data_IF_478458095052
#
_entry.id   IF_478458095052
#
_cell.length_a   1.000
_cell.length_b   1.000
_cell.length_c   1.000
_cell.angle_alpha   90.00
_cell.angle_beta   90.00
_cell.angle_gamma   90.00
#
_symmetry.space_group_name_H-M   'P 1'
#
loop_
_entity.id
_entity.type
_entity.pdbx_description
1 polymer ?
#
# COMPACT_ATOMS: atom_id res chain seq x y z
N UNK A 1 -26.42 -35.54 43.37
CA UNK A 1 -25.97 -34.33 44.11
C UNK A 1 -25.33 -33.48 43.17
N UNK A 2 -26.12 -32.64 42.17
CA UNK A 2 -25.43 -31.71 41.31
C UNK A 2 -24.36 -30.69 41.95
N UNK A 3 -23.10 -30.81 41.75
CA UNK A 3 -22.36 -29.96 42.69
C UNK A 3 -22.46 -28.81 42.10
N UNK A 4 -22.84 -27.35 43.32
CA UNK A 4 -22.28 -26.38 42.96
C UNK A 4 -21.49 -25.70 42.53
N UNK A 5 -21.36 -25.71 41.08
CA UNK A 5 -20.36 -24.61 40.45
C UNK A 5 -20.08 -23.65 40.98
N UNK A 6 -18.97 -23.48 41.85
CA UNK A 6 -18.81 -21.91 42.25
C UNK A 6 -18.30 -21.10 40.97
N UNK A 7 -19.01 -20.45 41.04
CA UNK A 7 -19.11 -18.99 39.98
C UNK A 7 -17.53 -18.15 39.85
N UNK A 8 -16.88 -18.61 39.41
CA UNK A 8 -15.94 -17.50 39.06
C UNK A 8 -16.10 -16.25 39.00
N UNK A 9 -15.83 -14.99 39.60
CA UNK A 9 -16.20 -13.73 39.76
C UNK A 9 -15.63 -12.87 38.28
N UNK A 10 -14.58 -13.62 37.59
CA UNK A 10 -14.09 -13.56 36.09
C UNK A 10 -15.13 -14.08 35.24
N UNK A 11 -15.48 -15.01 35.33
CA UNK A 11 -16.39 -15.58 34.12
C UNK A 11 -17.87 -14.79 33.71
N UNK A 12 -17.48 -14.15 32.46
CA UNK A 12 -18.59 -13.77 31.95
C UNK A 12 -20.15 -14.71 31.51
N UNK A 13 -20.84 -14.19 31.93
CA UNK A 13 -22.41 -14.80 32.36
C UNK A 13 -23.55 -14.05 31.26
N UNK A 14 -23.19 -13.44 30.52
CA UNK A 14 -23.90 -12.27 29.66
C UNK A 14 -23.36 -12.50 27.89
N UNK A 15 -24.21 -12.17 26.86
CA UNK A 15 -23.63 -11.52 25.84
C UNK A 15 -22.46 -12.43 25.24
N UNK A 16 -21.65 -11.78 24.32
CA UNK A 16 -20.84 -12.18 23.07
C UNK A 16 -20.22 -13.44 23.43
N UNK A 17 -19.38 -13.20 25.14
CA UNK A 17 -18.48 -13.62 25.96
C UNK A 17 -18.73 -14.96 27.21
N UNK A 18 -20.23 -15.33 26.84
CA UNK A 18 -20.46 -15.90 27.99
C UNK A 18 -19.94 -17.41 28.10
N UNK A 19 -19.72 -17.60 28.95
CA UNK A 19 -18.59 -18.40 29.59
C UNK A 19 -17.33 -18.75 29.26
N UNK A 20 -16.76 -17.12 28.72
CA UNK A 20 -15.20 -16.79 29.06
C UNK A 20 -15.00 -16.00 30.15
N UNK A 21 -13.61 -15.62 30.25
CA UNK A 21 -12.70 -15.04 31.06
C UNK A 21 -12.83 -13.61 31.06
N UNK A 22 -12.66 -12.62 31.70
CA UNK A 22 -12.80 -11.32 32.01
C UNK A 22 -11.85 -10.43 30.96
N UNK A 23 -10.84 -11.39 31.04
CA UNK A 23 -9.28 -11.14 29.86
C UNK A 23 -9.74 -11.00 28.53
N UNK A 24 -10.40 -12.40 28.28
CA UNK A 24 -11.35 -12.64 26.59
C UNK A 24 -11.49 -11.44 26.63
N UNK A 25 -12.74 -11.08 27.10
CA UNK A 25 -13.55 -9.75 27.16
C UNK A 25 -12.93 -8.63 26.67
N UNK A 26 -11.39 -8.19 28.13
CA UNK A 26 -11.17 -6.73 28.16
C UNK A 26 -10.27 -6.41 26.24
N UNK A 27 -9.99 -7.57 25.53
CA UNK A 27 -9.16 -7.73 24.58
C UNK A 27 -10.24 -6.86 23.41
N UNK A 28 -11.90 -6.78 23.35
CA UNK A 28 -12.35 -6.75 22.55
C UNK A 28 -12.90 -5.12 23.04
N UNK A 29 -12.18 -4.13 22.55
CA UNK A 29 -11.96 -2.88 23.07
C UNK A 29 -13.80 -2.08 22.67
N UNK A 30 -13.92 -2.66 21.47
CA UNK A 30 -15.03 -2.32 20.56
C UNK A 30 -16.58 -2.75 21.13
N UNK A 31 -16.44 -3.74 21.72
CA UNK A 31 -17.65 -4.41 22.47
C UNK A 31 -17.50 -3.94 24.56
N UNK A 32 -15.91 -3.84 24.67
CA UNK A 32 -16.10 -3.19 25.72
C UNK A 32 -16.89 -1.94 25.45
N UNK A 33 -16.07 -0.98 24.65
CA UNK A 33 -16.77 0.78 24.30
C UNK A 33 -18.34 0.34 24.76
N UNK A 34 -19.31 -0.39 23.58
CA UNK A 34 -20.08 -0.60 24.21
C UNK A 34 -21.56 -1.01 24.72
N UNK A 35 -20.62 -1.94 26.28
CA UNK A 35 -21.04 -2.29 27.02
C UNK A 35 -20.90 -1.13 28.11
N UNK A 36 -19.99 -0.44 27.89
CA UNK A 36 -20.01 1.05 28.84
C UNK A 36 -20.67 1.82 28.85
N UNK A 37 -21.55 1.80 27.90
CA UNK A 37 -23.02 2.60 27.18
C UNK A 37 -24.12 1.88 27.66
N UNK A 38 -24.26 1.07 28.05
CA UNK A 38 -25.31 0.08 28.58
C UNK A 38 -25.97 0.63 29.91
N UNK A 39 -26.87 0.97 29.93
CA UNK A 39 -27.16 1.17 31.28
C UNK A 39 -27.71 -0.55 32.03
N UNK A 40 -27.98 -1.24 31.46
CA UNK A 40 -28.84 -2.64 31.96
C UNK A 40 -27.33 -3.27 32.86
N UNK A 41 -26.21 -3.01 32.15
CA UNK A 41 -24.76 -3.67 31.98
C UNK A 41 -24.46 -2.83 33.71
N UNK A 42 -24.43 -1.72 33.34
CA UNK A 42 -23.97 -1.14 34.69
C UNK A 42 -24.71 -1.57 36.21
N UNK A 43 -25.82 -1.47 36.01
CA UNK A 43 -26.54 -1.98 36.91
C UNK A 43 -26.55 -3.44 37.31
N UNK A 44 -26.62 -4.35 36.98
CA UNK A 44 -26.88 -5.62 36.68
C UNK A 44 -25.05 -6.10 36.61
N UNK A 45 -24.61 -5.87 36.25
CA UNK A 45 -22.62 -6.67 36.33
C UNK A 45 -21.88 -5.20 36.81
N UNK A 46 -22.20 -4.71 37.87
CA UNK A 46 -21.54 -3.69 38.35
C UNK A 46 -19.91 -3.74 38.80
N UNK A 47 -19.64 -4.58 39.16
CA UNK A 47 -18.06 -5.24 39.63
C UNK A 47 -17.45 -5.17 37.82
N UNK A 48 -18.09 -5.92 36.86
CA UNK A 48 -17.22 -5.98 35.41
C UNK A 48 -17.22 -4.77 34.83
N UNK A 49 -18.56 -4.07 35.05
CA UNK A 49 -18.32 -2.59 34.33
C UNK A 49 -17.19 -1.52 34.90
N UNK A 50 -16.80 -1.90 36.21
CA UNK A 50 -15.59 -0.73 36.85
C UNK A 50 -14.88 -1.33 36.26
N UNK A 51 -14.56 -2.62 36.46
CA UNK A 51 -13.50 -3.55 35.86
C UNK A 51 -12.87 -2.84 34.06
N UNK A 52 -14.34 -2.84 33.57
CA UNK A 52 -13.72 -2.96 32.10
C UNK A 52 -13.48 -1.04 31.86
N UNK A 53 -13.79 -0.50 32.84
CA UNK A 53 -14.00 0.76 33.24
C UNK A 53 -12.42 1.42 33.51
N UNK A 54 -12.12 0.29 34.28
CA UNK A 54 -10.40 0.34 35.23
C UNK A 54 -9.27 0.58 34.11
N UNK A 55 -10.22 -0.45 33.12
CA UNK A 55 -8.57 -1.15 32.34
C UNK A 55 -8.50 0.03 31.28
N UNK A 56 -7.32 0.74 31.23
CA UNK A 56 -7.04 1.20 29.70
C UNK A 56 -5.60 0.74 29.59
N UNK A 57 -5.65 0.21 28.84
CA UNK A 57 -4.45 -0.14 27.92
C UNK A 57 -2.76 0.68 27.43
N UNK A 58 -3.58 1.49 27.27
CA UNK A 58 -2.24 2.66 26.81
C UNK A 58 -1.50 3.35 27.66
N UNK A 59 -1.63 3.38 28.70
CA UNK A 59 -0.91 3.51 30.36
C UNK A 59 0.49 2.43 30.27
N UNK A 60 -0.10 1.34 29.91
CA UNK A 60 1.25 0.15 29.87
C UNK A 60 2.02 0.54 29.27
N UNK A 61 1.58 0.63 28.29
CA UNK A 61 3.03 0.97 26.88
C UNK A 61 4.26 1.93 26.61
N UNK A 62 3.13 3.24 27.16
CA UNK A 62 3.47 4.70 26.70
C UNK A 62 3.91 5.16 27.87
N UNK A 63 5.34 5.26 28.03
CA UNK A 63 5.79 5.92 29.43
C UNK A 63 5.32 7.70 29.91
N UNK A 64 4.57 7.78 31.05
CA UNK A 64 4.12 9.25 31.76
C UNK A 64 5.67 10.01 31.16
N UNK A 65 6.07 11.08 30.43
CA UNK A 65 6.62 12.64 30.69
C UNK A 65 7.01 12.55 31.81
N UNK A 66 8.42 13.00 32.18
CA UNK A 66 9.24 13.15 33.99
C UNK A 66 9.84 13.58 33.56
N UNK A 67 9.95 14.99 32.35
CA UNK A 67 10.99 16.00 32.45
C UNK A 67 10.96 16.93 31.18
N UNK A 68 11.94 18.04 31.51
CA UNK A 68 12.65 19.30 30.57
C UNK A 68 12.20 18.69 29.51
N UNK A 69 11.82 19.19 28.20
CA UNK A 69 11.41 19.22 26.83
C UNK A 69 12.55 19.58 25.86
N UNK A 70 13.25 18.51 24.94
CA UNK A 70 14.56 18.93 24.24
C UNK A 70 14.38 18.73 22.86
N UNK A 71 13.26 17.89 22.07
CA UNK A 71 13.44 17.48 20.76
C UNK A 71 12.27 16.65 20.19
N UNK A 72 11.40 16.68 19.48
CA UNK A 72 10.69 15.37 19.41
C UNK A 72 11.04 14.06 19.01
N UNK A 73 12.33 13.75 19.01
CA UNK A 73 12.13 12.37 19.04
C UNK A 73 12.14 12.14 20.67
N UNK A 74 12.49 12.93 21.38
CA UNK A 74 12.43 12.60 22.83
C UNK A 74 10.79 13.06 23.49
N UNK A 75 10.10 13.56 22.76
CA UNK A 75 8.50 13.90 22.90
C UNK A 75 7.43 13.16 22.49
N UNK A 76 7.63 12.17 21.07
CA UNK A 76 6.99 11.24 20.48
C UNK A 76 6.55 10.09 21.33
N UNK A 77 5.54 10.30 21.79
CA UNK A 77 5.25 9.23 22.24
C UNK A 77 5.02 7.85 22.68
N UNK A 78 5.31 7.33 21.23
CA UNK A 78 5.39 6.28 20.35
C UNK A 78 7.05 5.55 20.41
N UNK A 79 8.23 6.53 20.62
CA UNK A 79 9.17 6.54 20.73
C UNK A 79 9.32 5.73 21.98
N UNK A 80 8.90 6.03 23.16
CA UNK A 80 8.96 6.09 24.14
C UNK A 80 8.42 5.15 24.78
N UNK A 81 8.26 3.75 24.01
CA UNK A 81 7.42 2.61 24.11
C UNK A 81 7.86 1.97 25.54
N UNK A 82 7.23 0.96 26.54
CA UNK A 82 7.72 0.78 27.74
C UNK A 82 8.18 -0.60 27.14
N UNK A 83 9.59 -1.17 27.31
CA UNK A 83 9.86 -2.67 27.31
C UNK A 83 9.06 -3.15 27.75
N UNK A 84 9.36 -4.64 26.99
CA UNK A 84 8.53 -5.89 27.99
C UNK A 84 8.75 -6.38 29.12
N UNK A 85 9.78 -5.74 29.91
CA UNK A 85 10.24 -6.65 30.89
C UNK A 85 9.77 -5.47 31.53
N UNK A 86 9.19 -4.33 31.77
CA UNK A 86 9.31 -3.57 32.30
C UNK A 86 7.39 -3.28 32.13
N UNK A 87 6.19 -3.93 31.72
CA UNK A 87 5.18 -3.71 31.45
C UNK A 87 4.65 -4.39 32.58
N UNK A 88 3.77 -3.57 33.58
CA UNK A 88 2.51 -4.22 34.44
C UNK A 88 1.64 -4.59 34.00
N UNK A 89 1.44 -5.24 32.81
CA UNK A 89 0.41 -6.16 31.86
C UNK A 89 1.29 -7.30 32.01
N UNK A 90 0.85 -8.35 31.93
CA UNK A 90 0.46 -9.94 31.79
C UNK A 90 0.34 -10.19 30.05
N UNK A 91 1.25 -10.24 29.53
CA UNK A 91 1.38 -10.45 27.98
C UNK A 91 1.26 -12.54 27.98
N UNK A 92 1.05 -12.70 26.63
CA UNK A 92 0.86 -14.30 26.77
C UNK A 92 2.13 -14.35 25.73
N UNK A 93 2.95 -15.02 25.06
CA UNK A 93 3.80 -15.86 24.81
C UNK A 93 4.07 -14.85 22.87
N UNK A 94 2.65 -14.98 22.34
CA UNK A 94 2.34 -14.47 21.22
C UNK A 94 2.09 -13.14 20.99
N UNK A 95 1.84 -12.71 22.17
CA UNK A 95 1.49 -11.18 22.40
C UNK A 95 2.91 -10.63 22.74
N UNK A 96 3.55 -11.25 23.42
CA UNK A 96 5.11 -10.96 23.68
C UNK A 96 5.64 -10.74 22.58
N UNK A 97 5.47 -12.04 21.50
CA UNK A 97 6.31 -11.22 20.26
C UNK A 97 5.86 -10.21 19.18
N UNK A 98 4.30 -10.09 19.07
CA UNK A 98 3.61 -9.28 18.77
C UNK A 98 4.16 -7.80 18.88
N UNK A 99 4.47 -7.70 20.58
CA UNK A 99 4.43 -6.83 21.09
C UNK A 99 6.64 -6.09 20.61
N UNK A 100 7.06 -7.19 20.95
CA UNK A 100 8.94 -7.16 20.41
C UNK A 100 9.17 -6.88 18.92
N UNK A 101 7.74 -7.25 18.35
CA UNK A 101 7.86 -7.02 16.73
C UNK A 101 8.07 -5.56 16.61
N UNK A 102 6.64 -4.82 17.00
CA UNK A 102 6.29 -3.45 17.13
C UNK A 102 7.14 -2.91 17.54
N UNK A 103 8.13 -2.94 19.01
CA UNK A 103 8.94 -2.01 19.46
C UNK A 103 10.15 -1.94 18.23
N UNK A 104 10.45 -3.23 17.65
CA UNK A 104 11.81 -2.79 16.99
C UNK A 104 11.26 -2.22 15.47
N UNK A 105 9.76 -2.31 15.25
CA UNK A 105 9.98 -1.63 14.01
C UNK A 105 9.79 -0.39 14.18
N UNK A 106 9.28 0.48 15.80
CA UNK A 106 9.09 1.41 15.97
C UNK A 106 10.90 2.16 15.95
N UNK A 107 11.60 1.57 16.73
CA UNK A 107 12.71 2.41 17.03
C UNK A 107 13.48 2.32 15.34
N UNK A 108 13.13 1.53 14.44
CA UNK A 108 13.48 1.62 12.94
C UNK A 108 13.19 2.81 12.58
N UNK A 109 12.10 2.98 12.76
CA UNK A 109 11.27 4.31 12.34
C UNK A 109 11.86 5.62 12.96
N UNK A 110 12.48 5.57 14.32
CA UNK A 110 13.35 6.18 15.21
C UNK A 110 14.41 6.76 14.40
N UNK A 111 15.17 5.80 14.50
CA UNK A 111 16.84 5.35 13.55
C UNK A 111 16.37 6.24 12.64
N UNK A 112 15.38 5.81 11.38
CA UNK A 112 15.65 6.91 10.38
C UNK A 112 15.80 8.14 10.71
N UNK A 113 14.70 8.73 10.93
CA UNK A 113 14.97 10.11 11.85
C UNK A 113 16.43 10.58 12.34
N UNK A 114 16.73 9.90 13.22
CA UNK A 114 18.23 10.12 13.92
C UNK A 114 19.25 10.06 12.85
N UNK A 115 19.13 9.30 11.66
CA UNK A 115 20.10 9.58 10.76
C UNK A 115 19.97 9.99 9.70
N UNK A 116 18.57 11.08 9.43
CA UNK A 116 18.00 12.49 8.77
C UNK A 116 19.31 13.87 9.80
N UNK A 117 18.88 13.56 10.74
CA UNK A 117 18.91 14.93 11.23
C UNK A 117 20.87 14.92 11.60
N UNK A 118 21.46 13.89 11.72
CA UNK A 118 22.87 13.78 11.65
C UNK A 118 23.24 14.35 9.93
N UNK A 119 22.76 13.92 9.27
CA UNK A 119 22.57 14.18 7.75
C UNK A 119 22.46 15.93 7.19
N UNK A 120 21.70 16.57 8.17
CA UNK A 120 21.36 17.74 8.22
C UNK A 120 20.47 17.64 7.12
N UNK A 121 19.67 16.54 6.76
CA UNK A 121 18.56 16.66 5.63
C UNK A 121 17.79 17.72 6.03
N UNK A 122 17.00 18.60 4.94
CA UNK A 122 16.09 19.59 4.82
C UNK A 122 14.87 19.37 5.47
N UNK A 123 14.20 17.52 5.21
CA UNK A 123 13.30 17.57 5.87
C UNK A 123 13.46 16.11 6.95
N UNK A 124 13.44 16.26 8.03
CA UNK A 124 13.80 15.01 9.04
C UNK A 124 12.46 14.20 9.06
N UNK A 125 11.39 14.69 8.57
CA UNK A 125 9.56 13.71 9.19
C UNK A 125 9.78 12.99 7.25
N UNK A 126 10.46 13.39 6.78
CA UNK A 126 9.98 12.47 5.63
C UNK A 126 10.47 11.26 5.23
N UNK A 127 10.06 10.29 6.32
CA UNK A 127 10.08 8.97 6.50
C UNK A 127 9.29 8.19 5.61
N UNK A 128 10.02 7.00 4.89
CA UNK A 128 8.58 6.03 4.23
C UNK A 128 8.46 4.81 5.53
N UNK A 129 6.89 4.24 5.85
CA UNK A 129 7.06 3.04 6.39
C UNK A 129 7.90 1.96 6.04
N UNK A 130 8.32 1.11 6.30
CA UNK A 130 8.90 -0.19 6.37
C UNK A 130 8.20 -1.21 5.40
N UNK A 131 8.71 -1.44 4.22
CA UNK A 131 8.14 -2.07 3.10
C UNK A 131 7.98 -3.88 3.18
N UNK A 132 6.96 -4.37 3.11
CA UNK A 132 6.87 -5.78 3.36
C UNK A 132 6.94 -5.95 5.00
N UNK A 133 6.13 -4.79 6.05
CA UNK A 133 6.39 -5.41 7.17
C UNK A 133 5.74 -6.36 7.48
N UNK A 134 4.73 -6.52 7.29
CA UNK A 134 4.00 -7.12 7.65
C UNK A 134 4.04 -9.19 7.37
N UNK A 135 4.99 -8.86 5.99
CA UNK A 135 5.29 -10.35 5.91
C UNK A 135 6.60 -10.75 6.54
N UNK A 136 7.45 -9.40 6.88
CA UNK A 136 8.64 -9.67 7.68
C UNK A 136 8.26 -10.20 9.34
N UNK A 137 7.19 -9.24 9.48
CA UNK A 137 6.30 -10.44 11.03
C UNK A 137 6.22 -11.72 10.48
N UNK A 138 5.25 -12.00 9.96
CA UNK A 138 4.70 -14.07 9.53
C UNK A 138 5.98 -14.34 9.75
N UNK A 139 6.74 -14.05 9.00
CA UNK A 139 8.30 -15.05 8.79
C UNK A 139 9.13 -15.26 10.27
N UNK A 140 9.03 -13.79 10.76
CA UNK A 140 9.92 -13.62 11.98
C UNK A 140 9.68 -14.28 13.16
N UNK A 141 8.17 -14.40 13.30
CA UNK A 141 7.35 -14.78 14.50
C UNK A 141 6.33 -16.30 14.05
N UNK A 142 6.21 -16.34 12.99
CA UNK A 142 5.16 -17.20 12.70
C UNK A 142 4.05 -17.35 12.84
N UNK A 143 3.19 -16.51 13.21
CA UNK A 143 2.41 -15.76 13.74
C UNK A 143 1.98 -15.45 12.87
N UNK A 144 0.36 -15.45 12.05
CA UNK A 144 -0.26 -14.84 11.31
C UNK A 144 -0.78 -13.52 11.44
N UNK A 145 -1.00 -12.16 9.98
CA UNK A 145 -0.98 -11.02 10.01
C UNK A 145 -2.19 -10.39 10.99
N UNK A 146 -2.92 -11.72 10.97
CA UNK A 146 -4.24 -11.07 11.34
C UNK A 146 -4.01 -10.80 13.35
N UNK A 147 -3.04 -12.37 14.34
CA UNK A 147 -3.20 -12.30 15.38
C UNK A 147 -2.31 -10.99 15.53
N UNK A 148 -1.39 -10.20 14.48
CA UNK A 148 -1.01 -9.06 15.01
C UNK A 148 -1.94 -7.47 14.84
N UNK A 149 -2.69 -7.64 13.79
CA UNK A 149 -3.80 -6.76 14.22
C UNK A 149 -4.55 -6.88 15.26
N UNK A 150 -5.46 -7.97 15.61
CA UNK A 150 -5.60 -8.02 16.71
C UNK A 150 -4.93 -8.09 17.48
N UNK A 151 -4.19 -8.12 18.06
CA UNK A 151 -2.84 -7.63 19.35
C UNK A 151 -2.85 -5.98 19.29
N UNK A 152 -2.71 -5.48 18.05
CA UNK A 152 -2.61 -3.91 17.93
C UNK A 152 -3.76 -3.18 18.53
N UNK A 153 -5.01 -3.89 17.82
CA UNK A 153 -6.26 -3.38 18.09
C UNK A 153 -6.78 -3.82 19.62
N UNK A 154 -6.51 -4.63 20.07
CA UNK A 154 -6.85 -5.43 21.64
C UNK A 154 -6.26 -3.92 22.83
N UNK A 155 -4.87 -3.52 22.13
CA UNK A 155 -4.53 -2.74 23.10
C UNK A 155 -4.20 -1.54 22.70
N UNK A 156 -4.78 -0.98 22.09
CA UNK A 156 -5.43 0.34 21.45
C UNK A 156 -3.81 0.91 20.87
N UNK A 157 -3.15 -0.26 20.43
CA UNK A 157 -1.92 0.99 19.56
C UNK A 157 -2.49 1.35 18.16
N UNK A 158 -1.77 2.52 17.64
CA UNK A 158 -1.49 2.48 16.24
C UNK A 158 -0.97 1.90 15.48
N UNK A 159 -1.52 1.71 13.91
CA UNK A 159 -0.63 0.83 12.97
C UNK A 159 0.32 1.85 12.75
N UNK A 160 1.29 0.85 12.16
CA UNK A 160 2.64 1.52 11.73
C UNK A 160 2.57 2.82 10.62
N UNK A 161 1.47 2.13 10.01
CA UNK A 161 1.44 3.32 8.75
C UNK A 161 0.67 4.94 9.63
N UNK A 162 0.18 4.34 10.57
CA UNK A 162 -0.61 6.05 11.22
C UNK A 162 0.70 6.73 11.68
N UNK A 163 1.26 5.86 12.41
CA UNK A 163 2.44 6.36 13.20
C UNK A 163 3.50 7.34 12.09
N UNK A 164 3.59 6.35 10.45
CA UNK A 164 4.19 7.47 9.89
C UNK A 164 3.81 8.65 9.11
N UNK A 165 2.34 8.70 9.13
CA UNK A 165 1.15 9.68 9.09
C UNK A 165 1.54 10.79 9.77
N UNK A 166 1.40 10.46 11.24
CA UNK A 166 1.47 11.14 12.03
C UNK A 166 3.10 11.85 12.06
N UNK A 167 3.97 11.35 12.03
CA UNK A 167 5.36 11.62 12.13
C UNK A 167 5.88 12.78 10.35
N UNK A 168 5.22 12.44 9.28
CA UNK A 168 4.57 13.16 8.11
C UNK A 168 4.26 14.29 8.18
N UNK A 169 3.18 14.37 9.37
CA UNK A 169 2.29 15.52 9.59
C UNK A 169 2.83 16.04 10.66
N UNK A 170 3.62 16.10 11.38
CA UNK A 170 4.44 16.75 12.11
C UNK A 170 5.32 17.84 11.08
N UNK A 171 5.76 17.01 10.16
CA UNK A 171 7.44 17.53 9.15
C UNK A 171 6.21 18.58 7.96
N UNK A 172 5.12 18.75 8.04
CA UNK A 172 4.38 19.70 7.30
C UNK A 172 3.99 18.86 6.12
N UNK A 173 4.02 17.36 6.02
CA UNK A 173 4.30 16.73 5.23
C UNK A 173 2.97 15.75 4.76
N UNK A 174 2.38 15.52 3.36
CA UNK A 174 1.02 14.86 3.20
C UNK A 174 1.62 13.40 3.27
N UNK A 175 1.34 12.32 3.99
CA UNK A 175 1.39 11.03 3.96
C UNK A 175 0.40 10.39 2.65
N UNK A 176 0.88 10.31 1.48
CA UNK A 176 -0.07 9.56 0.36
C UNK A 176 -0.03 8.24 0.45
N UNK A 177 -0.06 7.47 1.85
CA UNK A 177 -0.01 6.00 1.88
C UNK A 177 -0.79 5.09 0.50
N UNK A 178 -2.45 4.58 1.14
CA UNK A 178 -3.01 3.74 0.11
C UNK A 178 -3.90 4.43 -1.04
N UNK A 179 -3.51 5.92 -0.85
CA UNK A 179 -4.03 6.95 -2.36
C UNK A 179 -3.44 7.43 -2.70
N UNK A 180 -2.05 6.91 -2.63
CA UNK A 180 -0.86 7.32 -3.78
C UNK A 180 -1.48 6.09 -4.81
N UNK A 181 -1.87 4.93 -5.02
CA UNK A 181 -2.05 3.87 -5.59
C UNK A 181 -4.17 4.71 -6.21
N UNK A 182 -4.68 5.06 -5.66
CA UNK A 182 -5.99 5.86 -6.51
C UNK A 182 -5.60 7.46 -7.04
N UNK A 183 -4.51 7.88 -6.21
CA UNK A 183 -3.67 9.10 -7.34
C UNK A 183 -3.07 8.27 -8.76
N UNK A 184 -2.10 7.72 -8.49
CA UNK A 184 -1.95 6.98 -9.90
C UNK A 184 -3.05 6.53 -10.51
N UNK A 185 -4.25 5.29 -10.27
CA UNK A 185 -5.14 4.61 -11.06
C UNK A 185 -6.01 6.29 -11.87
N UNK A 186 -6.30 7.23 -10.79
CA UNK A 186 -6.78 8.17 -11.65
C UNK A 186 -5.77 9.05 -12.95
N UNK A 187 -4.89 9.11 -12.40
CA UNK A 187 -4.32 9.37 -13.53
C UNK A 187 -3.69 9.10 -14.90
N UNK A 188 -3.70 7.62 -14.52
CA UNK A 188 -3.41 6.55 -15.68
C UNK A 188 -4.77 6.62 -16.43
N UNK A 189 -6.49 6.83 -16.18
CA UNK A 189 -7.65 7.01 -16.46
C UNK A 189 -7.12 8.40 -17.27
N UNK A 190 -7.05 9.46 -16.78
CA UNK A 190 -6.72 11.14 -17.30
C UNK A 190 -5.72 10.59 -18.21
N UNK A 191 -4.77 10.23 -18.42
CA UNK A 191 -3.64 10.25 -19.11
C UNK A 191 -4.70 9.29 -20.80
N UNK A 192 -4.70 8.12 -20.74
CA UNK A 192 -6.04 6.98 -21.81
C UNK A 192 -6.73 7.91 -22.52
N UNK A 193 -7.27 8.87 -21.65
CA UNK A 193 -8.56 9.50 -21.85
C UNK A 193 -8.14 10.86 -23.14
N UNK A 194 -6.68 10.90 -22.64
CA UNK A 194 -6.21 12.10 -23.34
C UNK A 194 -5.61 11.61 -24.86
N UNK A 195 -5.01 10.66 -24.55
CA UNK A 195 -4.53 9.82 -25.96
C UNK A 195 -6.03 8.78 -26.75
N UNK A 196 -6.88 8.43 -26.00
CA UNK A 196 -7.88 8.26 -26.75
C UNK A 196 -8.51 9.06 -27.83
N UNK A 197 -8.60 10.26 -27.73
CA UNK A 197 -9.14 11.24 -28.38
C UNK A 197 -8.00 11.46 -29.36
N UNK A 198 -6.46 11.75 -29.09
CA UNK A 198 -6.02 11.87 -30.10
C UNK A 198 -5.78 10.82 -31.17
N UNK A 199 -5.70 9.65 -31.02
CA UNK A 199 -5.70 8.40 -31.74
C UNK A 199 -7.10 8.33 -32.51
N UNK A 200 -8.35 8.62 -31.70
CA UNK A 200 -9.89 8.82 -32.52
C UNK A 200 -9.52 9.49 -33.41
N UNK A 201 -9.11 10.88 -33.37
CA UNK A 201 -9.30 12.19 -34.42
C UNK A 201 -8.34 11.26 -35.54
N UNK A 202 -7.25 10.74 -35.29
CA UNK A 202 -6.60 9.79 -36.89
C UNK A 202 -7.11 8.61 -37.11
N UNK A 203 -7.64 7.58 -36.21
CA UNK A 203 -7.78 6.61 -36.89
C UNK A 203 -9.41 6.34 -36.63
N UNK A 204 -10.14 6.93 -36.27
CA UNK A 204 -11.36 7.28 -36.33
C UNK A 204 -11.88 5.51 -35.19
N UNK A 205 -13.05 5.24 -36.47
CA UNK A 205 -13.81 3.82 -35.97
C UNK A 205 -12.95 2.79 -36.30
N UNK A 206 -11.90 2.99 -36.27
CA UNK A 206 -10.76 1.69 -36.28
C UNK A 206 -9.82 1.66 -35.61
N UNK A 207 -10.02 2.44 -34.54
CA UNK A 207 -9.15 2.14 -33.18
C UNK A 207 -10.42 1.46 -32.13
N UNK A 208 -9.88 0.03 -31.86
CA UNK A 208 -9.86 -0.78 -31.20
C UNK A 208 -9.53 -0.42 -29.80
N UNK A 209 -10.29 -0.45 -28.55
CA UNK A 209 -9.88 -0.28 -27.00
C UNK A 209 -10.48 -1.55 -26.49
N UNK A 210 -9.37 -1.39 -25.64
CA UNK A 210 -9.83 -2.84 -24.73
C UNK A 210 -10.67 -2.64 -23.57
N UNK A 211 -11.71 -3.65 -23.89
CA UNK A 211 -12.62 -3.55 -22.86
C UNK A 211 -12.56 -3.96 -21.43
N UNK A 212 -12.23 -2.56 -20.46
CA UNK A 212 -12.77 -2.44 -19.12
C UNK A 212 -13.47 -3.29 -18.60
N UNK A 213 -14.05 -4.34 -17.63
CA UNK A 213 -15.05 -4.61 -17.10
C UNK A 213 -15.24 -3.88 -16.05
N UNK A 214 -16.54 -3.24 -15.90
CA UNK A 214 -16.84 -1.67 -14.86
C UNK A 214 -16.69 -2.34 -13.62
N UNK A 215 -16.22 -2.10 -12.54
CA UNK A 215 -15.99 -2.72 -10.83
C UNK A 215 -16.92 -3.01 -10.13
N UNK A 216 -18.09 -2.48 -11.07
CA UNK A 216 -19.32 -2.41 -9.91
C UNK A 216 -20.11 -3.77 -10.30
N UNK A 217 -19.96 -4.72 -11.22
CA UNK A 217 -20.26 -6.14 -11.62
C UNK A 217 -19.42 -6.98 -10.45
N UNK A 218 -19.25 -7.28 -9.98
CA UNK A 218 -18.92 -7.84 -8.82
C UNK A 218 -20.16 -8.94 -8.09
N UNK A 219 -21.43 -9.56 -8.67
CA UNK A 219 -22.31 -10.32 -8.79
C UNK A 219 -21.95 -11.38 -9.89
N UNK A 220 -21.62 -12.70 -9.48
CA UNK A 220 -21.91 -13.76 -10.81
C UNK A 220 -20.27 -13.66 -11.63
N UNK A 221 -19.64 -14.77 -11.13
CA UNK A 221 -19.06 -15.50 -12.09
C UNK A 221 -19.51 -16.18 -13.32
N UNK A 222 -19.60 -15.59 -13.87
CA UNK A 222 -19.72 -15.87 -15.71
C UNK A 222 -18.48 -15.84 -16.33
N UNK A 223 -17.89 -16.59 -16.31
CA UNK A 223 -16.64 -16.69 -17.44
C UNK A 223 -16.29 -16.16 -18.70
N UNK A 224 -16.89 -15.17 -19.07
CA UNK A 224 -17.25 -14.62 -20.59
C UNK A 224 -16.66 -13.11 -21.00
N UNK A 225 -15.71 -13.62 -22.16
CA UNK A 225 -14.91 -12.73 -22.80
C UNK A 225 -13.84 -11.62 -22.15
N UNK A 226 -13.13 -12.46 -21.98
CA UNK A 226 -11.26 -11.98 -22.04
C UNK A 226 -11.33 -11.61 -23.87
N UNK A 227 -11.05 -10.59 -24.01
CA UNK A 227 -9.89 -10.56 -25.66
C UNK A 227 -9.15 -11.89 -25.70
N UNK A 228 -9.35 -13.07 -26.08
CA UNK A 228 -8.67 -13.89 -26.28
C UNK A 228 -8.39 -14.26 -27.35
N UNK A 229 -7.32 -14.28 -27.55
CA UNK A 229 -6.45 -14.03 -28.84
C UNK A 229 -5.54 -15.86 -28.53
N UNK A 230 -6.18 -16.56 -29.36
CA UNK A 230 -5.96 -18.46 -29.05
C UNK A 230 -5.04 -18.42 -30.12
N UNK A 231 -4.09 -19.00 -29.67
CA UNK A 231 -3.01 -19.89 -30.27
C UNK A 231 -2.56 -21.48 -29.84
N UNK A 232 -2.08 -22.22 -30.66
CA UNK A 232 -2.93 -23.99 -30.31
C UNK A 232 -1.86 -24.20 -29.36
N UNK A 233 -1.18 -23.60 -28.31
CA UNK A 233 -0.53 -23.85 -26.86
C UNK A 233 -0.96 -23.26 -25.70
N UNK A 234 -2.29 -22.11 -25.98
CA UNK A 234 -3.10 -22.13 -24.70
C UNK A 234 -3.53 -20.74 -25.00
N UNK A 235 -4.54 -20.00 -23.95
CA UNK A 235 -5.23 -18.83 -23.58
C UNK A 235 -3.88 -17.88 -23.30
N UNK A 236 -2.86 -17.20 -23.94
CA UNK A 236 -2.23 -15.84 -23.59
C UNK A 236 -3.26 -14.72 -23.37
N UNK A 237 -3.50 -14.31 -22.21
CA UNK A 237 -4.27 -12.68 -21.89
C UNK A 237 -3.04 -11.71 -22.33
N UNK A 238 -3.14 -11.44 -23.42
CA UNK A 238 -2.58 -10.04 -23.57
C UNK A 238 -3.82 -8.62 -23.14
N UNK A 239 -3.28 -7.99 -22.59
CA UNK A 239 -3.89 -6.53 -22.15
C UNK A 239 -3.21 -4.86 -22.50
N UNK A 240 -3.47 -4.53 -23.63
CA UNK A 240 -3.18 -3.51 -24.33
C UNK A 240 -4.13 -2.44 -24.20
N UNK A 241 -3.86 -0.84 -24.13
CA UNK A 241 -4.65 -0.02 -24.38
C UNK A 241 -5.70 0.65 -25.01
N UNK A 242 -4.65 0.67 -26.68
CA UNK A 242 -5.50 0.56 -27.82
C UNK A 242 -4.85 0.02 -28.98
N UNK A 243 -5.69 -0.58 -29.66
CA UNK A 243 -5.17 -1.27 -31.12
C UNK A 243 -5.69 -0.73 -32.44
N UNK A 244 -4.62 -0.66 -33.08
CA UNK A 244 -5.20 -0.36 -34.75
C UNK A 244 -4.72 -1.75 -35.68
N UNK A 245 -5.45 -2.12 -35.71
CA UNK A 245 -5.68 -3.54 -36.53
C UNK A 245 -5.35 -3.26 -37.77
N UNK A 246 -5.79 -2.15 -39.30
CA UNK A 246 -5.06 -2.02 -40.35
C UNK A 246 -3.58 -1.55 -40.58
N UNK A 247 -3.04 -1.15 -39.29
CA UNK A 247 -1.40 -0.83 -39.50
C UNK A 247 -0.93 -1.85 -38.78
N UNK A 248 -1.42 -2.86 -37.86
CA UNK A 248 -1.07 -3.52 -37.15
C UNK A 248 -0.16 -2.93 -35.89
N UNK A 249 -0.27 -2.10 -35.29
CA UNK A 249 -0.10 -1.20 -34.27
C UNK A 249 -0.79 -1.70 -32.80
N UNK A 250 -0.11 -1.66 -31.71
CA UNK A 250 -0.80 -1.76 -30.07
C UNK A 250 0.03 -0.16 -29.58
N UNK A 251 -1.48 0.50 -28.88
CA UNK A 251 -1.03 1.45 -28.38
C UNK A 251 -1.20 1.44 -26.97
N UNK A 252 0.54 1.87 -25.97
CA UNK A 252 0.18 1.39 -24.57
C UNK A 252 0.55 2.34 -23.74
N UNK A 253 -0.39 3.37 -22.73
CA UNK A 253 0.41 3.71 -22.56
C UNK A 253 0.90 3.94 -20.90
N UNK A 254 1.88 4.47 -20.56
CA UNK A 254 2.24 4.61 -19.14
C UNK A 254 2.39 5.67 -18.36
N UNK A 255 2.39 6.25 -17.41
CA UNK A 255 2.45 7.39 -16.78
C UNK A 255 3.95 7.60 -16.87
N UNK A 256 4.85 6.66 -16.53
CA UNK A 256 6.71 7.28 -16.72
C UNK A 256 7.07 6.06 -17.87
N UNK A 257 8.47 6.19 -17.72
CA UNK A 257 9.48 5.43 -18.45
C UNK A 257 9.56 4.02 -17.78
N UNK A 258 9.56 4.70 -15.99
CA UNK A 258 9.33 3.02 -15.21
C UNK A 258 8.78 2.46 -14.99
N UNK A 259 7.51 2.43 -15.40
CA UNK A 259 5.90 2.21 -15.32
C UNK A 259 5.95 0.52 -16.39
N UNK A 260 7.13 0.77 -16.86
CA UNK A 260 7.37 -0.34 -17.94
C UNK A 260 7.07 -1.61 -17.36
N UNK A 261 6.42 -2.87 -18.03
CA UNK A 261 6.24 -4.33 -17.72
C UNK A 261 6.42 -5.35 -18.32
N UNK A 262 8.38 -5.67 -18.16
CA UNK A 262 8.53 -6.72 -18.76
C UNK A 262 7.68 -7.99 -19.34
N UNK A 263 6.84 -8.70 -18.23
CA UNK A 263 6.01 -9.52 -18.67
C UNK A 263 5.08 -9.56 -20.01
N UNK A 264 4.93 -8.34 -19.71
CA UNK A 264 3.62 -8.27 -20.37
C UNK A 264 3.81 -7.69 -22.37
N UNK A 265 5.45 -7.08 -21.81
CA UNK A 265 5.95 -6.98 -23.42
C UNK A 265 6.54 -8.27 -24.37
N UNK A 266 7.33 -9.32 -23.39
CA UNK A 266 7.24 -10.56 -23.78
C UNK A 266 6.22 -11.02 -24.02
N UNK A 267 4.99 -11.02 -23.13
CA UNK A 267 3.52 -11.61 -24.43
C UNK A 267 3.34 -11.22 -25.63
N UNK A 268 3.76 -10.00 -25.48
CA UNK A 268 3.33 -8.86 -27.05
C UNK A 268 4.37 -10.05 -28.07
N UNK A 269 5.39 -9.75 -27.90
CA UNK A 269 6.50 -10.17 -29.01
C UNK A 269 6.71 -11.62 -29.10
N UNK A 270 5.76 -12.77 -28.29
CA UNK A 270 5.59 -14.54 -28.45
C UNK A 270 4.18 -14.08 -29.27
N UNK A 271 2.82 -13.50 -28.99
CA UNK A 271 1.47 -13.51 -29.08
C UNK A 271 1.57 -13.32 -30.48
N UNK A 272 1.69 -11.55 -30.68
CA UNK A 272 1.46 -10.75 -31.68
C UNK A 272 2.46 -9.92 -32.39
N UNK A 273 2.24 -10.44 -33.72
CA UNK A 273 3.15 -9.69 -34.55
C UNK A 273 2.44 -8.36 -34.76
N UNK A 274 2.53 -7.39 -33.98
CA UNK A 274 2.36 -6.14 -33.87
C UNK A 274 3.38 -4.98 -33.54
N UNK A 275 3.59 -4.08 -34.25
CA UNK A 275 4.39 -3.05 -33.55
C UNK A 275 3.81 -2.53 -32.43
N UNK A 276 4.50 -2.25 -31.24
CA UNK A 276 3.83 -1.90 -30.37
C UNK A 276 4.80 0.19 -30.30
N UNK A 277 3.58 1.14 -30.07
CA UNK A 277 3.85 2.24 -29.26
C UNK A 277 3.62 2.31 -28.00
N UNK A 278 4.69 3.39 -27.49
CA UNK A 278 4.27 3.17 -26.05
C UNK A 278 4.44 4.80 -25.82
N UNK A 279 2.93 5.27 -25.09
CA UNK A 279 2.79 6.79 -25.02
C UNK A 279 2.84 6.91 -23.78
N UNK A 280 4.02 7.85 -23.50
CA UNK A 280 4.86 8.26 -22.23
C UNK A 280 4.16 9.43 -21.79
N UNK A 281 3.40 9.69 -20.45
CA UNK A 281 2.94 11.01 -20.08
C UNK A 281 2.22 11.07 -21.48
N UNK A 282 2.10 12.74 -20.88
CA UNK A 282 1.14 13.30 -22.20
C UNK A 282 2.29 14.21 -23.36
N UNK A 283 3.26 13.77 -23.35
CA UNK A 283 4.31 14.54 -24.16
C UNK A 283 5.15 13.61 -24.95
N UNK A 284 5.29 12.43 -24.76
CA UNK A 284 6.38 11.37 -25.66
C UNK A 284 5.86 10.20 -25.94
N UNK A 285 6.37 9.66 -27.66
CA UNK A 285 5.69 8.16 -28.30
C UNK A 285 6.70 8.03 -28.41
N UNK A 286 6.74 6.51 -28.44
CA UNK A 286 7.91 5.65 -28.35
C UNK A 286 7.38 4.80 -29.94
N UNK A 287 7.82 4.77 -30.48
CA UNK A 287 7.51 3.98 -31.86
C UNK A 287 8.64 2.70 -31.93
N UNK A 288 8.67 1.48 -31.31
CA UNK A 288 9.65 0.53 -31.15
C UNK A 288 10.09 -0.15 -32.61
N UNK A 289 9.37 0.49 -33.63
CA UNK A 289 9.61 -0.33 -35.23
C UNK A 289 10.50 0.48 -35.53
N UNK A 290 9.95 2.40 -35.91
CA UNK A 290 10.97 3.16 -35.88
C UNK A 290 12.79 3.56 -35.15
N UNK A 291 12.47 2.41 -33.73
CA UNK A 291 13.67 3.03 -33.11
C UNK A 291 14.13 4.51 -32.36
N UNK A 292 12.82 4.98 -32.71
CA UNK A 292 12.59 6.57 -32.17
C UNK A 292 11.53 6.92 -31.31
N UNK A 293 12.25 7.97 -30.28
CA UNK A 293 11.73 8.74 -29.12
C UNK A 293 11.22 9.75 -29.65
N UNK A 294 9.95 10.27 -29.90
CA UNK A 294 9.19 11.75 -30.16
C UNK A 294 8.80 11.87 -29.47
N UNK A 295 10.01 13.75 -28.76
CA UNK A 295 8.98 13.99 -27.38
C UNK A 295 8.86 15.88 -27.31
N UNK A 296 7.93 16.32 -26.78
CA UNK A 296 7.78 17.83 -26.43
C UNK A 296 9.10 18.27 -25.50
N UNK A 297 9.61 17.18 -25.34
CA UNK A 297 10.50 17.53 -23.92
C UNK A 297 11.88 16.50 -24.02
N UNK A 298 12.92 17.07 -25.13
CA UNK A 298 13.44 16.28 -25.37
C UNK A 298 14.87 16.16 -24.10
N UNK A 299 14.97 17.33 -23.50
CA UNK A 299 16.24 17.30 -22.25
C UNK A 299 15.36 16.19 -21.53
N UNK A 300 14.82 15.89 -20.81
CA UNK A 300 14.34 14.99 -20.01
C UNK A 300 14.54 13.38 -20.45
N UNK A 301 14.20 13.00 -22.10
CA UNK A 301 14.32 11.55 -22.30
C UNK A 301 16.16 11.47 -22.70
N UNK A 302 16.81 12.80 -23.40
CA UNK A 302 18.34 12.38 -23.46
C UNK A 302 18.71 12.38 -21.88
N UNK A 303 18.50 12.88 -21.05
CA UNK A 303 18.57 13.08 -19.53
C UNK A 303 18.92 11.32 -18.82
N UNK A 304 17.60 10.82 -18.99
CA UNK A 304 17.37 10.04 -18.70
C UNK A 304 18.24 8.26 -19.89
N UNK A 305 18.31 8.60 -21.24
CA UNK A 305 18.78 8.19 -21.87
C UNK A 305 20.44 7.94 -21.44
N UNK A 306 21.22 9.15 -21.42
CA UNK A 306 22.11 8.83 -20.41
C UNK A 306 23.00 8.45 -19.17
N UNK A 307 21.46 8.23 -18.55
CA UNK A 307 21.61 8.07 -16.95
C UNK A 307 21.69 6.60 -17.16
N UNK A 308 20.91 5.47 -18.35
CA UNK A 308 20.55 4.29 -17.88
C UNK A 308 21.89 3.33 -17.80
N UNK A 309 23.56 3.48 -18.36
CA UNK A 309 24.79 2.95 -17.96
C UNK A 309 24.67 3.30 -16.49
N UNK A 310 24.55 3.95 -15.64
CA UNK A 310 24.67 4.42 -14.55
C UNK A 310 23.53 3.40 -13.03
N UNK A 311 22.54 2.97 -13.92
CA UNK A 311 21.56 2.50 -13.02
C UNK A 311 22.00 1.46 -12.83
N UNK A 312 21.98 1.10 -11.19
CA UNK A 312 22.04 0.12 -10.70
C UNK A 312 21.75 -1.44 -10.88
N UNK A 313 20.65 -0.76 -11.64
CA UNK A 313 19.32 -2.44 -11.99
C UNK A 313 18.74 -1.63 -13.43
N UNK A 314 19.31 -2.12 -14.51
CA UNK A 314 18.45 -1.22 -15.38
C UNK A 314 17.34 -2.25 -16.16
N UNK A 315 16.44 -2.25 -16.68
CA UNK A 315 15.14 -3.05 -17.25
C UNK A 315 15.29 -3.38 -18.65
N UNK A 316 14.83 -4.38 -19.07
CA UNK A 316 15.16 -4.85 -20.66
C UNK A 316 14.40 -3.62 -21.33
N UNK A 317 13.69 -2.82 -21.16
CA UNK A 317 13.06 -1.29 -21.67
C UNK A 317 14.40 -0.71 -21.95
N UNK A 318 14.93 -0.76 -21.01
CA UNK A 318 15.94 0.51 -21.07
C UNK A 318 17.13 0.24 -21.59
N UNK A 319 17.38 -1.36 -21.75
CA UNK A 319 18.38 -1.81 -22.82
C UNK A 319 17.65 -1.67 -24.19
N UNK A 320 16.40 -1.62 -24.71
CA UNK A 320 15.95 -1.46 -25.76
C UNK A 320 15.77 0.10 -26.29
N UNK A 321 15.45 1.20 -25.08
CA UNK A 321 15.48 2.18 -25.96
C UNK A 321 16.81 3.13 -25.43
N UNK A 322 17.93 2.31 -25.21
CA UNK A 322 19.33 2.80 -24.67
C UNK A 322 19.61 4.12 -26.45
N UNK A 323 19.44 3.24 -27.50
CA UNK A 323 20.06 3.45 -28.62
C UNK A 323 19.09 3.79 -29.27
N UNK A 324 18.53 3.84 -28.88
CA UNK A 324 16.46 4.59 -29.81
C UNK A 324 17.21 6.32 -30.43
N UNK A 325 17.05 6.32 -31.70
CA UNK A 325 16.99 8.33 -31.79
C UNK A 325 15.76 9.07 -31.15
N UNK A 326 16.22 10.12 -30.41
CA UNK A 326 15.39 11.34 -29.61
C UNK A 326 15.28 12.69 -30.63
N UNK A 327 14.03 11.98 -30.87
CA UNK A 327 13.16 13.22 -31.52
C UNK A 327 12.65 14.42 -31.19
N UNK A 328 13.36 15.75 -31.33
CA UNK A 328 12.42 16.70 -30.45
C UNK A 328 11.14 17.36 -31.49
N UNK A 329 9.53 17.44 -30.83
CA UNK A 329 8.86 17.60 -32.00
C UNK A 329 7.54 19.13 -31.03
N UNK A 330 7.00 19.55 -31.63
CA UNK A 330 6.82 20.65 -31.20
C UNK A 330 4.88 20.63 -31.00
N UNK A 331 4.56 19.21 -31.71
CA UNK A 331 2.97 18.72 -31.71
C UNK A 331 2.94 17.19 -31.51
N UNK A 332 3.11 16.69 -29.98
CA UNK A 332 2.62 15.11 -30.38
C UNK A 332 1.69 14.44 -31.17
N UNK A 333 0.68 15.33 -31.72
CA UNK A 333 -0.09 14.90 -32.90
C UNK A 333 -0.17 14.54 -34.06
N UNK A 334 1.24 14.86 -34.25
CA UNK A 334 2.07 14.86 -35.74
C UNK A 334 2.44 13.38 -36.11
N UNK A 335 2.89 12.90 -35.01
CA UNK A 335 3.41 12.17 -34.98
C UNK A 335 2.26 10.49 -35.12
N UNK A 336 1.79 10.81 -33.71
CA UNK A 336 0.58 9.63 -33.56
C UNK A 336 -0.38 9.58 -35.11
#
# INVERSE_FOLDING_TARGET
MEGKKELNIYEITVGKYRGKYLKDLLRDRKYCEWLLQQDWFKKSYEFLYNKIKEFDPKPYFIKKETGEIKDFVSEYKYFNLTPIENLEIELSDSEKLCYSFYLKTIDDLKNKIEVRITRKDSNIYDITAPSKWLQNFEKETLLSRDDFKEFINAYELPNITTIVEEIKKFGGLEYKGGQSYNIAKKRSSEQELYWEKILKTKYKDELGIQYKKKEDDKEDDKEDDKCKLKKDDGIINCTFDFIHIPTNKIFECKLNLKDFDEKQFNKYQHVLDYNIVYLIGYDCVIDTDMETIYTTNIKDYILYQCNIPLLKNPSKFDDIIFDYDICEIENIQTII
#
